data_IF_059384949224
#
_entry.id   IF_059384949224
#
_cell.length_a   1.000
_cell.length_b   1.000
_cell.length_c   1.000
_cell.angle_alpha   90.00
_cell.angle_beta   90.00
_cell.angle_gamma   90.00
#
_symmetry.space_group_name_H-M   'P 1'
#
loop_
_entity.id
_entity.type
_entity.pdbx_description
1 polymer ?
#
# COMPACT_ATOMS: atom_id res chain seq x y z
N UNK A 1 -14.29 -34.09 17.15
CA UNK A 1 -13.49 -32.33 17.65
C UNK A 1 -13.27 -31.38 16.59
N UNK A 2 -12.70 -32.00 15.52
CA UNK A 2 -11.63 -31.38 14.21
C UNK A 2 -12.78 -30.73 13.33
N UNK A 3 -14.08 -31.69 13.27
CA UNK A 3 -15.02 -30.98 12.28
C UNK A 3 -16.34 -29.56 12.78
N UNK A 4 -15.84 -29.52 14.37
CA UNK A 4 -16.77 -29.05 15.11
C UNK A 4 -15.94 -27.19 15.26
N UNK A 5 -14.41 -27.28 15.78
CA UNK A 5 -13.94 -26.82 14.77
C UNK A 5 -13.38 -25.97 13.50
N UNK A 6 -13.68 -26.28 12.61
CA UNK A 6 -13.76 -25.86 11.45
C UNK A 6 -14.87 -25.48 11.41
N UNK A 7 -16.35 -25.88 11.35
CA UNK A 7 -17.71 -25.08 11.42
C UNK A 7 -17.62 -23.53 12.54
N UNK A 8 -17.00 -23.77 13.28
CA UNK A 8 -16.62 -22.69 14.26
C UNK A 8 -15.81 -21.68 13.65
N UNK A 9 -14.69 -21.75 12.88
CA UNK A 9 -13.58 -20.78 12.24
C UNK A 9 -13.97 -20.20 11.20
N UNK A 10 -15.26 -21.14 10.57
CA UNK A 10 -16.17 -21.45 9.10
C UNK A 10 -16.95 -20.15 9.44
N UNK A 11 -17.61 -20.26 10.15
CA UNK A 11 -18.63 -19.12 10.97
C UNK A 11 -17.90 -17.64 11.23
N UNK A 12 -17.25 -17.74 11.74
CA UNK A 12 -16.27 -16.59 12.23
C UNK A 12 -15.60 -15.85 11.13
N UNK A 13 -15.13 -16.51 10.02
CA UNK A 13 -14.54 -16.59 9.17
C UNK A 13 -15.83 -15.39 7.90
N UNK A 14 -17.24 -16.35 7.93
CA UNK A 14 -17.71 -15.46 7.41
C UNK A 14 -18.77 -14.40 7.85
N UNK A 15 -18.62 -14.14 9.05
CA UNK A 15 -18.97 -13.61 10.55
C UNK A 15 -18.41 -12.17 10.02
N UNK A 16 -16.71 -12.53 10.33
CA UNK A 16 -15.75 -11.53 9.47
C UNK A 16 -16.09 -10.78 7.99
N UNK A 17 -15.82 -11.56 7.28
CA UNK A 17 -16.44 -11.27 5.87
C UNK A 17 -17.94 -10.49 5.55
N UNK A 18 -19.17 -10.53 6.30
CA UNK A 18 -19.81 -9.70 6.56
C UNK A 18 -20.08 -8.26 7.39
N UNK A 19 -19.13 -8.74 8.13
CA UNK A 19 -18.73 -7.26 9.31
C UNK A 19 -18.07 -6.32 8.95
N UNK A 20 -17.04 -7.14 8.12
CA UNK A 20 -15.72 -6.04 7.74
C UNK A 20 -15.60 -5.01 7.23
N UNK A 21 -16.99 -5.17 5.69
CA UNK A 21 -16.88 -3.78 5.11
C UNK A 21 -17.64 -2.72 5.84
N UNK A 22 -18.25 -2.71 7.00
CA UNK A 22 -18.96 -1.82 7.25
C UNK A 22 -17.72 -1.39 8.35
N UNK A 23 -17.25 -1.84 9.22
CA UNK A 23 -15.60 -1.28 9.68
C UNK A 23 -14.99 -0.94 9.14
N UNK A 24 -14.70 -0.73 7.61
CA UNK A 24 -13.65 -0.29 6.98
C UNK A 24 -13.37 1.38 6.77
N UNK A 25 -14.75 1.92 6.49
CA UNK A 25 -14.38 3.46 6.92
C UNK A 25 -14.11 3.72 8.16
N UNK A 26 -14.21 3.39 9.10
CA UNK A 26 -13.59 3.55 10.72
C UNK A 26 -12.02 3.37 10.83
N UNK A 27 -12.17 1.95 10.35
CA UNK A 27 -10.33 1.92 9.70
C UNK A 27 -9.72 2.66 9.40
N UNK A 28 -10.13 2.90 8.50
CA UNK A 28 -9.20 4.22 7.33
C UNK A 28 -9.71 5.42 7.88
N UNK A 29 -10.30 5.81 8.54
CA UNK A 29 -10.35 7.41 9.66
C UNK A 29 -9.11 6.98 10.15
N UNK A 30 -9.36 6.01 11.54
CA UNK A 30 -8.07 5.80 12.39
C UNK A 30 -6.58 5.76 11.94
N UNK A 31 -6.62 5.05 10.48
CA UNK A 31 -5.17 4.90 9.98
C UNK A 31 -4.79 5.97 9.65
N UNK A 32 -5.77 7.25 8.78
CA UNK A 32 -5.25 8.57 8.60
C UNK A 32 -5.28 9.66 9.88
N UNK A 33 -5.79 9.33 10.95
CA UNK A 33 -5.64 10.68 12.06
C UNK A 33 -5.25 11.48 11.95
N UNK A 34 -3.75 10.86 12.00
CA UNK A 34 -2.54 11.72 12.27
C UNK A 34 -2.69 12.91 10.80
N UNK A 35 -2.96 14.37 11.04
CA UNK A 35 -2.72 15.06 9.62
C UNK A 35 -1.91 14.75 8.47
N UNK A 36 -0.77 14.55 9.19
CA UNK A 36 1.04 14.56 7.92
C UNK A 36 0.38 12.89 7.53
N UNK A 37 0.24 12.21 8.11
CA UNK A 37 -0.03 10.51 7.59
C UNK A 37 -1.20 10.57 6.62
N UNK A 38 -2.29 11.31 6.83
CA UNK A 38 -3.42 11.83 5.95
C UNK A 38 -3.03 12.04 4.86
N UNK A 39 -2.56 13.47 5.11
CA UNK A 39 -1.34 14.37 3.64
C UNK A 39 -0.58 13.32 2.40
N UNK A 40 0.46 12.68 3.27
CA UNK A 40 1.47 12.15 2.59
C UNK A 40 0.41 10.93 1.98
N UNK A 41 -0.61 10.64 2.27
CA UNK A 41 -1.50 9.28 1.83
C UNK A 41 -2.77 9.89 1.05
N UNK A 42 -3.08 10.52 1.08
CA UNK A 42 -3.78 11.66 0.08
C UNK A 42 -2.54 11.59 -1.41
N UNK A 43 -1.85 12.14 -0.88
CA UNK A 43 -0.92 12.49 -2.29
C UNK A 43 0.02 11.13 -2.99
N UNK A 44 -0.01 10.28 -2.02
CA UNK A 44 0.41 8.91 -2.77
C UNK A 44 -1.04 8.56 -3.20
N UNK A 45 -2.43 8.74 -3.34
CA UNK A 45 -3.13 8.07 -4.11
C UNK A 45 -3.49 9.02 -5.19
N UNK A 46 -3.28 10.28 -5.25
CA UNK A 46 -3.27 11.25 -6.03
C UNK A 46 -2.44 10.55 -7.39
N UNK A 47 -0.99 10.29 -6.81
CA UNK A 47 -0.09 10.39 -7.79
C UNK A 47 -0.10 8.80 -8.82
N UNK A 48 -1.34 8.09 -8.16
CA UNK A 48 -0.84 6.90 -8.52
C UNK A 48 -2.38 6.88 -9.84
N UNK A 49 -3.48 7.75 -9.07
CA UNK A 49 -4.48 8.14 -10.13
C UNK A 49 -3.89 8.90 -11.30
N UNK A 50 -2.68 9.65 -11.37
CA UNK A 50 -1.86 10.42 -12.12
C UNK A 50 -0.31 9.53 -12.92
N UNK A 51 -0.65 7.94 -12.70
CA UNK A 51 0.49 7.18 -12.98
C UNK A 51 1.83 7.71 -12.67
N UNK A 52 2.05 8.38 -11.69
CA UNK A 52 3.27 8.86 -11.29
C UNK A 52 4.12 7.77 -9.86
N UNK A 53 4.42 6.65 -10.72
CA UNK A 53 4.77 5.71 -9.43
C UNK A 53 5.68 5.96 -8.21
N UNK A 54 6.75 6.61 -8.98
CA UNK A 54 8.35 7.14 -8.18
C UNK A 54 7.55 8.29 -6.85
N UNK A 55 6.59 9.14 -7.35
CA UNK A 55 5.95 9.91 -6.31
C UNK A 55 5.13 9.36 -5.29
N UNK A 56 4.42 8.73 -5.76
CA UNK A 56 3.60 7.30 -4.87
C UNK A 56 4.67 6.54 -3.82
N UNK A 57 5.38 6.13 -4.46
CA UNK A 57 6.34 5.02 -3.42
C UNK A 57 6.73 6.39 -2.49
N UNK A 58 7.19 7.11 -2.69
CA UNK A 58 8.15 8.39 -1.76
C UNK A 58 6.86 8.46 -0.73
N UNK A 59 5.68 8.71 -0.92
CA UNK A 59 4.54 9.35 -0.23
C UNK A 59 4.32 8.06 0.74
N UNK A 60 4.27 7.00 0.02
CA UNK A 60 4.01 6.09 0.83
C UNK A 60 4.91 5.31 1.65
N UNK A 61 6.03 5.41 1.61
CA UNK A 61 7.36 5.13 2.38
C UNK A 61 6.78 6.54 3.23
N UNK A 62 6.65 7.75 3.32
CA UNK A 62 6.75 8.54 3.93
C UNK A 62 5.62 8.02 4.91
N UNK A 63 4.53 7.89 4.80
CA UNK A 63 3.25 7.19 5.49
C UNK A 63 3.70 6.20 6.37
N UNK A 64 4.47 4.89 6.13
CA UNK A 64 5.09 3.74 6.75
C UNK A 64 5.69 4.22 7.52
N UNK A 65 7.07 5.12 7.60
CA UNK A 65 7.54 5.77 8.61
C UNK A 65 6.96 6.66 9.63
N UNK A 66 5.84 7.50 9.27
CA UNK A 66 4.74 7.71 10.57
C UNK A 66 4.10 7.07 11.13
N UNK A 67 3.35 5.80 10.27
CA UNK A 67 2.70 4.81 10.80
C UNK A 67 3.12 3.92 10.56
N UNK A 68 3.87 3.35 10.82
CA UNK A 68 4.58 1.58 10.34
C UNK A 68 3.16 0.55 9.90
N UNK A 69 1.94 0.73 11.07
CA UNK A 69 1.04 -0.49 10.82
C UNK A 69 0.20 0.03 9.86
N UNK A 70 0.36 0.98 8.96
CA UNK A 70 -0.69 1.42 8.21
C UNK A 70 -1.00 0.47 6.96
N UNK A 71 -2.72 -0.07 6.75
CA UNK A 71 -2.80 -1.36 6.29
C UNK A 71 -2.55 -0.74 4.48
N UNK A 72 -3.52 0.14 4.05
CA UNK A 72 -3.10 0.54 2.67
C UNK A 72 -1.95 0.68 2.45
N UNK A 73 -1.14 1.96 2.87
CA UNK A 73 0.10 2.29 2.37
C UNK A 73 0.68 0.86 2.65
N UNK A 74 1.07 -0.10 2.69
CA UNK A 74 1.45 -1.50 2.44
C UNK A 74 1.26 -2.17 1.26
N UNK A 75 -0.12 -1.96 1.23
CA UNK A 75 -0.75 -2.47 -0.38
C UNK A 75 -0.95 -2.18 -1.27
N UNK A 76 -1.10 -0.64 -1.30
CA UNK A 76 -0.70 0.13 -2.66
C UNK A 76 1.03 0.20 -2.60
N UNK A 77 2.33 0.30 -2.07
CA UNK A 77 3.26 0.11 -2.26
C UNK A 77 3.61 -1.57 -2.63
N UNK A 78 3.35 -2.63 -2.47
CA UNK A 78 3.16 -3.86 -3.07
C UNK A 78 2.55 -4.14 -4.32
N UNK A 79 1.40 -3.54 -4.53
CA UNK A 79 1.53 -3.07 -6.22
C UNK A 79 2.14 -2.07 -6.62
N UNK A 80 2.62 -1.73 -6.19
CA UNK A 80 3.66 -0.42 -7.30
C UNK A 80 4.89 -1.68 -7.57
N UNK A 81 5.70 -2.40 -6.48
CA UNK A 81 6.11 -3.15 -6.24
C UNK A 81 6.17 -4.43 -7.52
N UNK A 82 4.72 -5.00 -7.58
CA UNK A 82 4.40 -6.07 -8.41
C UNK A 82 4.44 -5.07 -10.07
N UNK A 83 4.17 -4.41 -9.98
CA UNK A 83 3.82 -3.43 -11.51
C UNK A 83 5.73 -3.36 -11.94
N UNK A 84 6.76 -3.02 -10.95
CA UNK A 84 7.97 -2.74 -11.01
C UNK A 84 8.60 -4.03 -10.94
N UNK A 85 8.26 -5.25 -11.26
CA UNK A 85 8.67 -6.51 -11.11
C UNK A 85 9.85 -6.92 -9.80
N UNK A 86 9.82 -5.79 -8.69
CA UNK A 86 10.14 -6.11 -7.63
C UNK A 86 9.24 -7.17 -6.58
N UNK A 87 9.00 -8.13 -6.54
CA UNK A 87 8.05 -9.47 -6.16
C UNK A 87 8.75 -9.93 -4.97
N UNK A 88 9.83 -9.47 -4.29
CA UNK A 88 10.21 -9.76 -2.94
C UNK A 88 9.94 -8.80 -2.36
N UNK A 89 9.82 -7.70 -2.67
CA UNK A 89 9.73 -6.22 -1.80
C UNK A 89 7.93 -6.61 -1.84
N UNK A 90 7.50 -6.67 -2.82
CA UNK A 90 6.12 -6.57 -2.56
C UNK A 90 5.44 -7.99 -1.85
N UNK A 91 6.08 -9.23 -1.69
CA UNK A 91 5.79 -10.48 -0.71
C UNK A 91 6.20 -9.80 1.03
N UNK A 92 7.13 -9.54 0.78
CA UNK A 92 7.13 -8.52 2.03
C UNK A 92 6.10 -7.44 2.58
N UNK A 93 5.72 -6.65 1.68
CA UNK A 93 4.26 -6.02 2.54
C UNK A 93 3.04 -6.70 2.62
N UNK A 94 2.76 -7.48 1.52
CA UNK A 94 0.91 -8.05 1.41
C UNK A 94 1.65 -9.21 2.97
N UNK A 95 3.21 -9.54 3.57
CA UNK A 95 3.20 -10.41 4.74
C UNK A 95 2.73 -9.73 5.66
N UNK A 96 3.31 -8.40 5.75
CA UNK A 96 2.90 -7.64 6.70
C UNK A 96 1.38 -6.56 6.97
N UNK A 97 1.03 -6.29 5.37
CA UNK A 97 -0.62 -6.05 5.33
C UNK A 97 -1.77 -7.48 6.21
N UNK A 98 -0.91 -8.43 6.09
CA UNK A 98 -1.81 -9.75 6.45
C UNK A 98 -1.72 -9.95 8.38
N UNK A 99 -0.44 -9.33 8.21
CA UNK A 99 -0.07 -9.52 10.09
C UNK A 99 -0.44 -7.92 10.87
N UNK A 100 -0.90 -7.46 9.74
CA UNK A 100 -1.55 -6.24 10.45
C UNK A 100 -3.44 -6.42 10.34
N UNK A 101 -3.97 -6.62 9.58
CA UNK A 101 -5.18 -7.57 9.38
C UNK A 101 -5.51 -8.63 8.73
N UNK A 102 -5.66 -9.85 8.85
CA UNK A 102 -5.76 -10.91 8.17
C UNK A 102 -7.99 -10.76 8.20
N UNK A 103 -8.34 -10.13 8.32
CA UNK A 103 -9.67 -9.49 7.60
C UNK A 103 -10.14 -9.09 6.55
N UNK A 104 -8.92 -7.57 6.89
CA UNK A 104 -8.76 -6.67 5.40
C UNK A 104 -8.18 -7.04 4.33
N UNK A 105 -6.99 -8.36 4.52
CA UNK A 105 -6.56 -8.86 3.42
C UNK A 105 -7.25 -10.04 2.84
N UNK A 106 -8.09 -10.34 3.11
CA UNK A 106 -9.43 -11.27 2.63
C UNK A 106 -10.31 -10.52 1.95
N UNK A 107 -10.37 -9.22 2.33
CA UNK A 107 -11.86 -8.11 1.72
C UNK A 107 -11.07 -7.80 0.70
N UNK A 108 -9.83 -7.68 0.63
CA UNK A 108 -9.15 -6.73 -0.31
C UNK A 108 -8.62 -8.21 -1.48
N UNK A 109 -8.78 -9.23 -1.12
CA UNK A 109 -8.62 -10.20 -2.13
C UNK A 109 -7.02 -10.41 -2.22
N UNK A 110 -6.21 -10.35 -1.47
CA UNK A 110 -4.86 -9.84 -1.54
C UNK A 110 -3.77 -10.98 -1.30
N UNK A 111 -4.53 -12.32 -1.51
CA UNK A 111 -3.79 -13.65 -1.37
C UNK A 111 -3.34 -13.80 -3.15
N UNK A 112 -4.38 -13.18 -3.76
CA UNK A 112 -3.85 -13.92 -5.26
C UNK A 112 -2.84 -12.52 -5.55
N UNK A 113 -2.53 -11.77 -4.71
CA UNK A 113 -1.56 -10.70 -5.67
C UNK A 113 -0.53 -11.21 -4.77
N UNK A 114 -0.55 -11.20 -3.22
CA UNK A 114 0.31 -12.53 -2.95
C UNK A 114 1.44 -13.50 -3.29
N UNK A 115 0.39 -14.27 -3.59
CA UNK A 115 0.54 -15.61 -4.24
C UNK A 115 1.21 -14.93 -5.99
N UNK A 116 1.01 -14.06 -6.78
CA UNK A 116 1.59 -13.88 -7.71
C UNK A 116 2.84 -13.15 -7.38
N UNK A 117 3.10 -12.38 -6.58
CA UNK A 117 4.10 -11.95 -5.96
C UNK A 117 5.38 -13.41 -5.33
N UNK A 118 4.51 -13.98 -4.60
CA UNK A 118 5.61 -15.52 -4.32
C UNK A 118 5.85 -16.27 -5.63
N UNK A 119 5.15 -16.71 -6.48
CA UNK A 119 4.97 -17.16 -7.64
C UNK A 119 5.98 -17.15 -8.82
N UNK A 120 6.12 -15.19 -8.80
CA UNK A 120 7.33 -14.78 -9.74
C UNK A 120 8.58 -15.39 -9.38
N UNK A 121 8.87 -15.78 -8.06
CA UNK A 121 10.44 -16.43 -7.68
C UNK A 121 10.01 -18.08 -7.61
N UNK A 122 9.27 -18.50 -7.83
CA UNK A 122 8.59 -20.25 -7.74
C UNK A 122 8.46 -20.71 -9.00
N UNK A 123 8.45 -19.82 -10.52
CA UNK A 123 7.81 -20.35 -11.77
C UNK A 123 6.92 -20.90 -12.04
N UNK A 124 6.50 -21.96 -12.96
CA UNK A 124 5.69 -22.54 -13.49
C UNK A 124 4.87 -23.55 -12.44
N UNK A 125 4.86 -23.41 -10.99
CA UNK A 125 4.42 -24.48 -10.25
C UNK A 125 3.67 -23.71 -9.47
N UNK A 126 3.25 -22.24 -9.17
CA UNK A 126 2.54 -21.40 -8.83
C UNK A 126 1.20 -21.50 -9.05
N UNK A 127 1.13 -21.62 -10.54
CA UNK A 127 -0.66 -21.76 -10.73
C UNK A 127 -1.46 -22.82 -10.71
N UNK A 128 -1.14 -24.24 -10.32
CA UNK A 128 -1.79 -25.36 -9.92
C UNK A 128 -2.35 -25.00 -8.29
N UNK A 129 -1.35 -24.31 -7.93
CA UNK A 129 -1.51 -24.18 -6.59
C UNK A 129 -2.93 -22.95 -6.35
N UNK A 130 -2.76 -21.71 -7.24
CA UNK A 130 -3.46 -20.97 -6.84
C UNK A 130 -4.62 -21.37 -7.63
N UNK A 131 -5.11 -22.11 -8.29
CA UNK A 131 -6.61 -22.99 -8.63
C UNK A 131 -6.68 -23.98 -7.99
N UNK A 132 -6.11 -24.42 -7.06
CA UNK A 132 -6.55 -25.25 -5.81
C UNK A 132 -6.84 -24.24 -4.85
N UNK A 133 -6.49 -23.31 -4.45
CA UNK A 133 -6.99 -22.29 -3.79
C UNK A 133 -8.18 -21.61 -4.27
N UNK A 134 -8.18 -21.54 -5.52
CA UNK A 134 -9.37 -20.43 -5.56
C UNK A 134 -10.60 -22.20 -5.44
N UNK A 135 -10.56 -23.05 -5.90
CA UNK A 135 -11.33 -24.17 -5.49
C UNK A 135 -11.65 -24.40 -3.93
N UNK A 136 -11.10 -24.45 -3.46
CA UNK A 136 -11.19 -24.48 -1.94
C UNK A 136 -11.98 -23.14 -1.72
N UNK A 137 -11.78 -21.78 -1.93
CA UNK A 137 -12.55 -20.48 -1.87
C UNK A 137 -14.20 -20.87 -2.14
N UNK A 138 -13.93 -21.44 -3.64
CA UNK A 138 -15.55 -22.06 -4.31
C UNK A 138 -16.30 -22.93 -3.57
N UNK A 139 -15.54 -24.04 -2.93
CA UNK A 139 -16.14 -24.96 -2.36
C UNK A 139 -16.87 -24.84 -0.72
N UNK A 140 -15.95 -23.62 -0.51
CA UNK A 140 -16.38 -23.13 1.10
C UNK A 140 -17.81 -22.65 0.79
N UNK A 141 -18.79 -22.81 -0.38
CA UNK A 141 -19.66 -21.91 -0.52
C UNK A 141 -19.91 -20.67 -0.05
N UNK A 142 -18.42 -19.84 -0.55
CA UNK A 142 -18.39 -18.17 -0.35
C UNK A 142 -19.46 -17.92 -1.54
N UNK A 143 -20.41 -17.64 -1.19
CA UNK A 143 -21.80 -16.79 -2.64
C UNK A 143 -20.89 -15.49 -2.63
N UNK A 144 -19.83 -15.64 -3.58
CA UNK A 144 -19.33 -14.16 -3.88
C UNK A 144 -21.03 -13.82 -4.96
N UNK A 145 -21.72 -13.11 -4.21
CA UNK A 145 -22.66 -12.01 -5.01
C UNK A 145 -21.56 -11.28 -6.24
N UNK A 146 -21.93 -11.22 -6.81
CA UNK A 146 -22.00 -10.39 -8.21
C UNK A 146 -21.31 -9.61 -8.73
N UNK A 147 -20.59 -8.97 -7.61
CA UNK A 147 -19.74 -7.48 -7.61
C UNK A 147 -18.27 -7.67 -7.74
N UNK A 148 -17.74 -9.15 -6.79
CA UNK A 148 -16.50 -9.24 -6.79
C UNK A 148 -16.15 -10.20 -7.72
N UNK A 149 -16.84 -10.39 -8.85
CA UNK A 149 -16.70 -11.41 -9.98
C UNK A 149 -16.00 -10.90 -10.91
N UNK A 150 -16.02 -9.83 -11.06
CA UNK A 150 -15.42 -9.12 -12.55
C UNK A 150 -13.68 -8.41 -11.94
N UNK A 151 -12.90 -9.18 -12.81
CA UNK A 151 -11.13 -9.13 -12.20
C UNK A 151 -10.81 -8.39 -12.37
N UNK A 152 -11.09 -6.92 -12.49
CA UNK A 152 -10.46 -5.46 -12.22
C UNK A 152 -10.87 -4.72 -11.13
N UNK A 153 -10.70 -5.19 -9.49
CA UNK A 153 -11.00 -3.75 -8.85
C UNK A 153 -10.53 -2.71 -9.88
N UNK A 154 -10.98 -1.83 -10.62
CA UNK A 154 -10.29 -0.76 -11.05
C UNK A 154 -9.70 -0.06 -9.85
N UNK A 155 -8.35 -0.09 -10.37
CA UNK A 155 -7.67 0.57 -9.40
C UNK A 155 -8.20 1.84 -9.14
N UNK A 156 -8.44 2.70 -10.17
CA UNK A 156 -9.35 3.80 -10.19
C UNK A 156 -10.11 4.15 -9.03
N UNK A 157 -11.49 3.02 -9.48
CA UNK A 157 -12.61 2.98 -8.26
C UNK A 157 -11.78 3.14 -6.85
N UNK A 158 -11.13 2.22 -6.74
CA UNK A 158 -10.89 1.61 -4.97
C UNK A 158 -9.50 3.29 -4.55
N UNK A 159 -8.81 3.69 -5.20
CA UNK A 159 -8.26 5.04 -5.36
C UNK A 159 -9.31 6.21 -5.28
N UNK A 160 -10.52 6.10 -6.16
CA UNK A 160 -11.37 7.25 -5.98
C UNK A 160 -12.04 7.16 -4.61
N UNK A 161 -12.96 6.23 -4.38
CA UNK A 161 -13.49 5.68 -3.26
C UNK A 161 -12.62 6.08 -1.26
N UNK A 162 -11.41 5.79 -1.81
CA UNK A 162 -10.22 6.31 -0.93
C UNK A 162 -9.76 7.54 -0.95
N UNK A 163 -9.92 8.62 -2.04
CA UNK A 163 -9.75 9.54 -1.95
C UNK A 163 -11.04 10.88 -1.16
N UNK A 164 -12.13 10.34 -1.92
CA UNK A 164 -13.76 10.65 -1.50
C UNK A 164 -13.73 10.71 -0.31
N UNK A 165 -13.42 9.24 0.70
CA UNK A 165 -13.64 9.53 1.97
C UNK A 165 -12.56 10.15 2.88
N UNK A 166 -11.50 10.22 2.32
CA UNK A 166 -10.14 10.90 2.86
C UNK A 166 -10.83 12.60 2.98
N UNK A 167 -10.86 12.69 1.44
CA UNK A 167 -11.43 14.50 1.18
C UNK A 167 -12.44 14.87 1.94
N UNK A 168 -13.55 14.21 2.38
CA UNK A 168 -15.02 14.66 3.05
C UNK A 168 -14.72 14.93 4.34
N UNK A 169 -13.40 14.69 4.53
CA UNK A 169 -13.01 14.75 6.35
C UNK A 169 -11.70 16.20 6.66
N UNK A 170 -11.36 16.32 5.59
CA UNK A 170 -10.66 17.76 5.35
C UNK A 170 -11.57 18.90 5.31
N UNK A 171 -11.33 19.78 6.18
CA UNK A 171 -12.34 21.23 6.50
C UNK A 171 -11.53 21.83 5.90
N UNK A 172 -12.16 22.99 4.97
CA UNK A 172 -12.01 24.26 3.78
C UNK A 172 -10.63 24.59 3.95
N UNK A 173 -10.12 24.70 5.01
CA UNK A 173 -8.40 25.02 5.32
C UNK A 173 -7.45 24.44 4.78
N UNK A 174 -7.55 22.87 4.68
CA UNK A 174 -6.38 22.13 4.55
C UNK A 174 -6.04 22.26 2.96
N UNK A 175 -6.16 23.38 1.83
CA UNK A 175 -6.21 23.57 0.68
C UNK A 175 -4.34 23.11 0.50
N UNK A 176 -4.48 21.98 -0.27
CA UNK A 176 -3.62 21.35 -1.31
C UNK A 176 -2.04 21.91 -1.56
N UNK A 177 -1.63 22.69 -0.87
CA UNK A 177 -0.33 23.71 -1.99
C UNK A 177 0.65 22.30 -2.22
N UNK A 178 0.75 22.33 -3.55
CA UNK A 178 2.61 21.79 -3.80
C UNK A 178 3.15 23.00 -3.33
N UNK A 179 3.58 23.79 -3.04
CA UNK A 179 4.16 24.27 -3.08
C UNK A 179 6.24 23.34 -3.07
N UNK A 180 5.78 22.92 -4.21
CA UNK A 180 7.79 22.83 -5.20
C UNK A 180 8.25 22.15 -4.72
N UNK A 181 8.29 20.67 -4.76
CA UNK A 181 9.19 19.72 -4.51
C UNK A 181 10.11 20.59 -6.04
N UNK A 182 9.86 21.70 -7.00
CA UNK A 182 10.56 22.48 -7.92
C UNK A 182 11.80 22.86 -7.28
N UNK A 183 13.06 22.13 -7.12
CA UNK A 183 14.13 23.01 -7.14
C UNK A 183 14.14 24.58 -7.54
N UNK A 184 13.98 25.16 -6.91
CA UNK A 184 14.25 27.04 -7.55
C UNK A 184 15.37 27.03 -8.55
N UNK A 185 15.11 28.21 -9.22
CA UNK A 185 15.95 28.34 -10.59
C UNK A 185 17.66 28.35 -9.99
N UNK A 186 17.44 28.63 -9.19
CA UNK A 186 19.28 28.56 -7.97
C UNK A 186 19.61 27.13 -7.46
N UNK A 187 18.17 26.27 -7.16
CA UNK A 187 19.04 24.91 -7.02
C UNK A 187 19.13 24.40 -8.08
N UNK A 188 18.59 24.36 -9.35
CA UNK A 188 18.50 24.00 -10.05
C UNK A 188 19.76 23.40 -10.89
N UNK A 189 20.77 25.34 -10.77
CA UNK A 189 21.97 25.38 -11.59
C UNK A 189 23.16 24.66 -10.68
N UNK A 190 22.99 24.83 -9.70
CA UNK A 190 23.62 23.85 -8.32
C UNK A 190 23.89 22.97 -8.96
N UNK A 191 22.08 21.81 -8.55
CA UNK A 191 22.33 20.35 -9.49
C UNK A 191 22.82 20.17 -10.38
N UNK A 192 22.88 21.15 -11.82
CA UNK A 192 23.71 21.30 -13.07
C UNK A 192 25.19 20.61 -13.04
N UNK A 193 25.16 21.89 -12.04
CA UNK A 193 27.11 21.89 -11.72
C UNK A 193 27.58 20.73 -11.00
N UNK A 194 26.82 20.08 -10.03
CA UNK A 194 27.64 19.59 -8.98
C UNK A 194 27.31 17.94 -9.33
N UNK A 195 27.31 17.48 -10.33
CA UNK A 195 27.63 15.93 -11.23
C UNK A 195 27.18 14.79 -10.63
N UNK A 196 27.52 13.80 -10.71
CA UNK A 196 27.64 12.75 -9.92
C UNK A 196 28.36 12.55 -8.19
N UNK A 197 27.64 12.44 -7.27
CA UNK A 197 28.30 11.90 -6.60
C UNK A 197 29.12 11.10 -6.44
N UNK A 198 30.59 11.25 -6.12
CA UNK A 198 32.01 10.83 -6.62
C UNK A 198 32.42 9.96 -5.51
N UNK A 199 32.61 8.50 -5.62
CA UNK A 199 33.85 8.04 -4.15
C UNK A 199 34.49 8.68 -3.34
N UNK A 200 35.14 9.76 -3.95
CA UNK A 200 36.24 10.70 -3.74
C UNK A 200 35.67 11.31 -2.27
N UNK A 201 34.47 12.34 -2.72
CA UNK A 201 33.19 13.78 -2.09
C UNK A 201 33.11 12.21 -0.77
N UNK A 202 32.33 11.61 -0.68
CA UNK A 202 31.78 10.43 -0.02
C UNK A 202 32.60 10.40 1.05
N UNK A 203 34.43 9.88 0.92
CA UNK A 203 35.42 9.67 1.95
C UNK A 203 35.86 11.03 2.51
N UNK A 204 35.60 12.07 1.83
CA UNK A 204 36.15 13.45 2.22
C UNK A 204 35.15 14.34 3.08
N UNK A 205 33.59 13.67 2.54
CA UNK A 205 32.36 14.81 3.47
C UNK A 205 32.95 14.36 4.95
N UNK A 206 32.74 14.84 5.62
CA UNK A 206 32.62 15.44 7.66
C UNK A 206 31.02 15.15 7.62
N UNK A 207 30.71 13.77 7.37
CA UNK A 207 29.11 13.19 7.57
C UNK A 207 28.18 13.36 8.96
N UNK A 208 29.11 13.65 10.07
CA UNK A 208 28.95 14.37 11.63
C UNK A 208 28.26 16.04 11.39
N UNK A 209 29.54 16.65 10.97
CA UNK A 209 28.90 18.21 10.68
C UNK A 209 28.35 18.13 9.94
N UNK A 210 27.81 17.30 8.80
CA UNK A 210 26.78 17.49 7.81
C UNK A 210 25.49 17.28 8.68
N UNK A 211 25.21 16.74 9.36
CA UNK A 211 24.21 15.81 10.30
C UNK A 211 23.44 16.96 11.04
N UNK A 212 24.66 17.88 11.53
CA UNK A 212 24.33 18.60 12.88
C UNK A 212 23.60 19.89 11.88
N UNK A 213 24.00 20.62 10.73
CA UNK A 213 23.93 21.45 10.26
C UNK A 213 22.58 21.52 9.61
N UNK A 214 22.14 20.10 9.00
CA UNK A 214 20.46 19.51 8.85
C UNK A 214 20.01 19.36 10.03
N UNK A 215 20.11 19.02 11.16
CA UNK A 215 19.45 18.94 12.66
C UNK A 215 18.86 20.27 13.07
N UNK A 216 20.04 20.94 12.99
CA UNK A 216 19.90 22.60 13.75
C UNK A 216 18.54 23.33 12.68
#
# INVERSE_FOLDING_TARGET
MKKVSHLISLAQFKLGEFIFPMFEPMLRFLENKDPEVRRHFIHALSSLKKKKQAIALLNLNMVLSLNPKHFLARVFRGRIYIKEGQYRLASEDYLEANKISQYRFIHYDLYREYFRSVNSEFGSEGGPLLEKFDQMFETLQLQRDSSYRDGQTDMGTELQDNLSILEAGLKEGDEITFQELALSPDEKERFQVLGPITQEEIEETDWDQLLDDLTS
#
